data_IF_179642007786
#
_entry.id   IF_179642007786
#
_cell.length_a   1.000
_cell.length_b   1.000
_cell.length_c   1.000
_cell.angle_alpha   90.00
_cell.angle_beta   90.00
_cell.angle_gamma   90.00
#
_symmetry.space_group_name_H-M   'P 1'
#
loop_
_entity.id
_entity.type
_entity.pdbx_description
1 polymer ?
#
# COMPACT_ATOMS: atom_id res chain seq x y z
N UNK A 1 21.09 1.82 -25.96
CA UNK A 1 20.04 2.58 -25.65
C UNK A 1 20.44 3.85 -25.24
N UNK A 2 20.12 5.02 -25.96
CA UNK A 2 20.98 6.11 -25.37
C UNK A 2 20.74 6.64 -23.85
N UNK A 3 22.37 6.59 -22.72
CA UNK A 3 21.64 7.02 -21.33
C UNK A 3 21.45 8.34 -21.54
N UNK A 4 20.46 9.20 -21.12
CA UNK A 4 20.70 10.87 -20.62
C UNK A 4 21.19 10.71 -19.36
N UNK A 5 21.57 11.93 -19.04
CA UNK A 5 22.73 12.31 -17.72
C UNK A 5 21.60 12.36 -16.94
N UNK A 6 21.99 11.83 -15.85
CA UNK A 6 21.37 12.14 -14.48
C UNK A 6 21.65 13.70 -14.02
N UNK A 7 20.61 14.46 -13.45
CA UNK A 7 20.89 15.47 -12.54
C UNK A 7 21.75 15.14 -11.60
N UNK A 8 22.60 16.43 -11.47
CA UNK A 8 23.49 16.34 -9.75
C UNK A 8 22.81 16.15 -8.68
N UNK A 9 23.08 15.26 -7.62
CA UNK A 9 22.86 15.42 -6.67
C UNK A 9 23.11 16.59 -5.46
N UNK A 10 22.22 17.14 -4.92
CA UNK A 10 21.83 18.22 -3.97
C UNK A 10 23.10 18.09 -3.15
N UNK A 11 23.99 19.36 -2.84
CA UNK A 11 24.68 19.18 -1.71
C UNK A 11 24.12 20.00 -0.52
N UNK A 12 23.20 20.77 -0.94
CA UNK A 12 22.50 21.33 0.45
C UNK A 12 21.03 20.47 0.67
N UNK A 13 20.49 20.70 1.97
CA UNK A 13 19.52 19.88 2.23
C UNK A 13 18.17 20.91 1.46
N UNK A 14 17.87 19.94 0.84
CA UNK A 14 15.99 20.30 -0.06
C UNK A 14 15.15 21.39 0.84
N UNK A 15 14.92 20.73 1.99
CA UNK A 15 14.04 21.16 3.62
C UNK A 15 14.62 22.81 4.00
N UNK A 16 15.56 23.09 3.23
CA UNK A 16 16.23 24.46 3.86
C UNK A 16 16.73 24.46 5.52
N UNK A 17 17.51 23.11 5.71
CA UNK A 17 18.04 22.95 7.22
C UNK A 17 18.68 21.73 7.44
N UNK A 18 19.97 22.22 7.82
CA UNK A 18 21.04 21.11 8.15
C UNK A 18 20.69 20.40 8.89
N UNK A 19 21.22 18.78 8.50
CA UNK A 19 20.44 17.85 9.81
C UNK A 19 19.05 17.65 9.23
N UNK A 20 17.90 18.20 8.82
CA UNK A 20 16.88 17.93 8.59
C UNK A 20 16.50 16.21 7.45
N UNK A 21 15.50 15.28 8.18
CA UNK A 21 15.18 14.65 7.51
C UNK A 21 13.81 14.47 7.31
N UNK A 22 13.28 13.44 6.19
CA UNK A 22 12.11 13.80 6.00
C UNK A 22 11.25 12.77 7.19
N UNK A 23 10.61 13.75 7.98
CA UNK A 23 9.47 12.50 8.36
C UNK A 23 8.42 12.44 8.31
N UNK A 24 7.42 13.10 7.19
CA UNK A 24 5.97 12.64 7.16
C UNK A 24 5.85 13.06 5.79
N UNK A 25 5.18 12.14 5.16
CA UNK A 25 4.72 12.22 4.19
C UNK A 25 3.30 12.36 3.81
N UNK A 26 3.15 12.71 2.33
CA UNK A 26 1.64 12.88 1.92
C UNK A 26 1.54 12.41 0.01
N UNK A 27 0.78 11.79 0.02
CA UNK A 27 0.41 11.31 -1.53
C UNK A 27 -0.85 12.29 -1.73
N UNK A 28 -0.90 12.55 -3.20
CA UNK A 28 -2.00 13.08 -3.72
C UNK A 28 -1.96 12.41 -5.16
N UNK A 29 -3.00 11.79 -5.44
CA UNK A 29 -3.48 11.01 -6.38
C UNK A 29 -4.46 11.74 -7.41
N UNK A 30 -4.29 12.34 -8.55
CA UNK A 30 -5.33 13.16 -9.68
C UNK A 30 -5.67 12.12 -10.68
N UNK A 31 -6.93 11.98 -10.64
CA UNK A 31 -7.68 11.02 -12.37
C UNK A 31 -8.69 11.82 -12.26
N UNK A 32 -9.60 11.27 -13.28
CA UNK A 32 -10.88 12.60 -14.09
C UNK A 32 -12.26 12.09 -13.18
N UNK A 33 -12.69 13.20 -13.02
CA UNK A 33 -13.99 12.97 -13.11
C UNK A 33 -14.73 13.59 -14.41
N UNK A 34 -15.05 12.63 -15.31
CA UNK A 34 -15.78 12.91 -16.33
C UNK A 34 -16.48 11.18 -16.57
N UNK A 35 -17.73 11.44 -16.13
CA UNK A 35 -19.21 10.12 -16.45
C UNK A 35 -18.45 8.98 -16.85
N UNK A 36 -17.31 8.86 -17.19
CA UNK A 36 -17.05 6.93 -17.60
C UNK A 36 -15.34 6.94 -17.86
N UNK A 37 -14.31 7.83 -16.89
CA UNK A 37 -13.35 7.50 -17.06
C UNK A 37 -12.59 7.86 -15.63
N UNK A 38 -13.10 7.71 -14.38
CA UNK A 38 -11.98 7.89 -13.39
C UNK A 38 -11.39 6.09 -12.73
N UNK A 39 -10.87 5.95 -13.43
CA UNK A 39 -10.72 4.58 -13.24
C UNK A 39 -10.22 4.30 -11.78
N UNK A 40 -9.55 5.53 -11.18
CA UNK A 40 -9.10 4.82 -9.46
C UNK A 40 -10.59 5.06 -8.76
N UNK A 41 -11.63 6.02 -9.35
CA UNK A 41 -12.33 6.88 -8.11
C UNK A 41 -13.87 6.19 -8.47
N UNK A 42 -13.69 5.11 -9.72
CA UNK A 42 -14.78 4.14 -10.08
C UNK A 42 -14.49 3.03 -10.21
N UNK A 43 -13.84 2.83 -9.61
CA UNK A 43 -13.05 1.27 -9.02
C UNK A 43 -12.15 0.28 -10.57
N UNK A 44 -12.84 0.67 -12.06
CA UNK A 44 -11.97 0.25 -12.96
C UNK A 44 -10.26 -0.36 -12.73
N UNK A 45 -9.62 0.62 -12.37
CA UNK A 45 -8.25 0.24 -12.10
C UNK A 45 -7.44 0.49 -10.85
N UNK A 46 -7.25 -0.39 -10.11
CA UNK A 46 -6.80 -0.13 -8.50
C UNK A 46 -5.27 0.71 -8.38
N UNK A 47 -5.64 1.38 -7.66
CA UNK A 47 -4.41 2.39 -7.33
C UNK A 47 -3.04 1.47 -6.69
N UNK A 48 -2.36 1.39 -7.90
CA UNK A 48 -0.78 0.77 -7.06
C UNK A 48 0.15 1.99 -6.82
N UNK A 49 0.28 3.45 -7.36
CA UNK A 49 1.51 3.76 -7.03
C UNK A 49 1.32 4.89 -5.56
N UNK A 50 -0.08 4.52 -4.91
CA UNK A 50 -0.20 4.82 -3.46
C UNK A 50 0.65 3.82 -2.53
N UNK A 51 0.20 2.47 -2.79
CA UNK A 51 0.03 1.69 -2.27
C UNK A 51 1.74 1.26 -2.40
N UNK A 52 2.63 1.76 -3.65
CA UNK A 52 4.15 1.77 -3.62
C UNK A 52 4.83 2.44 -3.23
N UNK A 53 3.84 3.70 -2.90
CA UNK A 53 4.76 4.99 -2.23
C UNK A 53 4.12 4.79 -0.58
N UNK A 54 3.29 4.26 -0.37
CA UNK A 54 3.19 3.50 1.08
C UNK A 54 4.13 2.95 1.74
N UNK A 55 4.78 1.43 0.43
CA UNK A 55 6.08 0.62 0.90
C UNK A 55 7.06 1.49 1.14
N UNK A 56 7.39 2.52 0.15
CA UNK A 56 8.72 3.36 -0.02
C UNK A 56 8.76 3.97 1.02
N UNK A 57 7.74 4.88 1.45
CA UNK A 57 7.80 5.74 3.20
C UNK A 57 8.32 4.41 4.10
N UNK A 58 7.64 3.71 4.38
CA UNK A 58 7.75 2.68 5.50
C UNK A 58 9.27 1.99 5.92
N UNK A 59 9.72 1.61 4.44
CA UNK A 59 11.22 1.28 4.02
C UNK A 59 12.31 2.20 4.50
N UNK A 60 11.79 3.47 4.28
CA UNK A 60 12.59 4.56 4.64
C UNK A 60 12.71 5.25 6.28
N UNK A 61 11.46 4.86 6.62
CA UNK A 61 11.35 5.43 8.01
C UNK A 61 10.62 6.61 8.02
N UNK A 62 10.12 7.03 6.94
CA UNK A 62 8.98 8.00 6.49
C UNK A 62 7.65 7.63 6.73
N UNK A 63 6.74 8.38 7.48
CA UNK A 63 5.60 7.98 8.05
C UNK A 63 4.38 9.00 7.08
N UNK A 64 4.05 7.84 6.46
CA UNK A 64 2.88 8.19 5.53
C UNK A 64 1.29 9.09 5.95
N UNK A 65 1.43 9.97 5.82
CA UNK A 65 0.03 10.42 6.96
C UNK A 65 -1.38 10.28 6.60
N UNK A 66 -1.21 10.39 4.93
CA UNK A 66 -2.28 10.70 4.14
C UNK A 66 -2.02 10.52 2.96
N UNK A 67 -3.33 10.16 1.74
CA UNK A 67 -3.02 9.43 1.10
C UNK A 67 -4.85 10.74 0.17
N UNK A 68 -4.53 11.05 -0.52
CA UNK A 68 -5.77 11.81 -0.71
C UNK A 68 -5.67 11.63 -2.74
N UNK A 69 -7.25 10.92 -3.14
CA UNK A 69 -7.04 10.41 -4.35
C UNK A 69 -8.67 11.79 -4.81
N UNK A 70 -8.25 12.44 -6.06
CA UNK A 70 -8.71 13.99 -6.07
C UNK A 70 -9.36 13.84 -7.76
N UNK A 71 -10.32 14.43 -8.22
CA UNK A 71 -10.46 14.87 -9.56
C UNK A 71 -9.15 15.70 -10.24
N UNK A 72 -9.32 15.41 -11.30
CA UNK A 72 -8.78 16.72 -12.52
C UNK A 72 -9.33 17.87 -12.42
N UNK A 73 -9.38 18.07 -10.99
CA UNK A 73 -10.18 19.58 -11.15
C UNK A 73 -9.13 21.11 -10.53
N UNK A 74 -9.03 21.88 -11.19
CA UNK A 74 -8.34 23.01 -10.79
C UNK A 74 -8.18 23.13 -9.81
N UNK A 75 -9.42 23.57 -9.25
CA UNK A 75 -9.95 23.84 -7.89
C UNK A 75 -9.17 22.98 -6.82
N UNK A 76 -9.32 21.85 -7.10
CA UNK A 76 -9.38 20.64 -5.90
C UNK A 76 -7.48 20.42 -5.92
N UNK A 77 -6.77 20.50 -7.16
CA UNK A 77 -5.89 20.27 -7.12
C UNK A 77 -5.02 21.38 -6.53
N UNK A 78 -5.43 22.64 -6.44
CA UNK A 78 -4.92 23.93 -5.91
C UNK A 78 -4.89 24.07 -4.33
N UNK A 79 -6.23 23.50 -3.81
CA UNK A 79 -6.46 23.41 -2.53
C UNK A 79 -5.63 21.83 -2.19
N UNK A 80 -5.46 21.37 -2.10
CA UNK A 80 -4.89 19.91 -1.84
C UNK A 80 -3.61 19.93 -1.75
N UNK A 81 -2.72 20.27 -3.24
CA UNK A 81 -1.63 20.78 -3.15
C UNK A 81 -0.92 21.93 -1.98
N UNK A 82 -1.65 22.87 -1.63
CA UNK A 82 -1.09 23.75 -1.20
C UNK A 82 -1.51 23.53 0.54
N UNK A 83 -2.57 22.39 0.79
CA UNK A 83 -3.24 22.18 2.39
C UNK A 83 -1.78 21.41 2.55
N UNK A 84 -1.32 20.23 1.51
CA UNK A 84 -0.55 18.92 1.62
C UNK A 84 0.93 20.01 2.17
N UNK A 85 1.09 21.05 1.43
CA UNK A 85 2.80 21.53 1.32
C UNK A 85 2.79 22.07 2.37
N UNK A 86 2.01 22.48 3.31
CA UNK A 86 2.44 23.32 4.49
C UNK A 86 2.00 22.46 5.49
N UNK A 87 1.61 21.32 5.55
CA UNK A 87 1.63 20.30 6.64
C UNK A 87 2.70 19.14 6.46
N UNK A 88 3.32 18.59 5.56
CA UNK A 88 3.67 17.76 5.56
C UNK A 88 5.33 17.80 4.80
N UNK A 89 6.32 16.78 4.99
CA UNK A 89 8.08 17.42 4.54
C UNK A 89 7.90 16.96 3.18
N UNK A 90 7.00 15.64 2.62
CA UNK A 90 7.50 15.14 1.35
C UNK A 90 6.48 14.90 1.00
N UNK A 91 5.79 15.79 -0.30
CA UNK A 91 4.58 15.69 -0.82
C UNK A 91 4.78 14.63 -2.16
N UNK A 92 4.25 13.94 -2.85
CA UNK A 92 4.24 13.45 -4.24
C UNK A 92 2.32 13.66 -4.45
N UNK A 93 2.76 13.90 -6.18
CA UNK A 93 1.71 14.16 -6.95
C UNK A 93 1.76 12.64 -8.14
N UNK A 94 0.81 12.18 -8.64
CA UNK A 94 0.85 11.14 -9.67
C UNK A 94 -0.22 10.88 -10.37
N UNK A 95 -0.12 11.51 -11.64
CA UNK A 95 -1.78 11.39 -12.74
C UNK A 95 -1.59 12.86 -13.01
N UNK A 96 -2.23 13.12 -14.46
CA UNK A 96 -3.08 14.75 -15.32
C UNK A 96 -1.22 15.17 -15.83
N UNK A 97 0.04 14.28 -16.35
CA UNK A 97 0.96 15.04 -16.56
C UNK A 97 1.33 14.44 -18.06
N UNK A 98 0.13 13.86 -18.92
CA UNK A 98 0.10 13.79 -20.17
C UNK A 98 -0.27 14.84 -21.06
N UNK A 99 -0.22 14.89 -22.80
CA UNK A 99 -0.46 15.50 -23.60
C UNK A 99 -1.98 15.89 -23.65
N UNK A 100 -2.88 15.08 -22.98
CA UNK A 100 -4.49 15.68 -23.11
C UNK A 100 -4.82 17.10 -22.34
N UNK A 101 -6.00 17.40 -22.61
CA UNK A 101 -6.58 18.15 -22.45
C UNK A 101 -7.11 18.51 -20.37
N UNK A 102 -7.52 17.36 -20.07
CA UNK A 102 -7.42 17.20 -18.96
C UNK A 102 -6.33 16.89 -17.92
N UNK A 103 -5.34 16.41 -18.73
CA UNK A 103 -3.67 16.62 -18.01
C UNK A 103 -3.10 18.07 -17.81
N UNK A 104 -4.11 18.49 -16.55
CA UNK A 104 -3.81 19.59 -15.87
C UNK A 104 -2.72 19.98 -14.98
N UNK A 105 -2.02 19.23 -13.98
CA UNK A 105 -1.27 19.22 -12.47
C UNK A 105 -0.55 19.73 -12.77
N UNK A 106 0.34 20.18 -14.44
CA UNK A 106 1.60 21.15 -14.06
C UNK A 106 1.05 22.75 -13.90
N UNK A 107 -0.20 22.86 -14.87
CA UNK A 107 -1.11 24.29 -15.31
C UNK A 107 -2.01 24.52 -13.66
N UNK A 108 -2.24 24.19 -12.75
CA UNK A 108 -3.12 23.85 -11.96
C UNK A 108 -2.03 24.04 -10.56
N UNK A 109 -0.70 23.36 -10.84
CA UNK A 109 0.29 23.47 -9.34
C UNK A 109 0.61 25.00 -9.90
N UNK A 110 0.93 25.45 -11.34
CA UNK A 110 1.27 26.44 -11.34
C UNK A 110 0.75 28.14 -11.02
N UNK A 111 -0.97 27.78 -11.00
CA UNK A 111 -1.50 28.61 -9.90
C UNK A 111 -1.62 28.36 -8.83
N UNK A 112 -1.70 27.65 -8.14
CA UNK A 112 -1.74 26.96 -6.66
C UNK A 112 -0.12 28.01 -6.09
N UNK A 113 1.29 27.80 -7.08
CA UNK A 113 2.10 28.47 -6.50
C UNK A 113 2.53 30.07 -7.04
N UNK A 114 1.76 30.54 -7.63
CA UNK A 114 1.39 32.08 -8.61
C UNK A 114 2.78 32.17 -9.07
N UNK A 115 2.90 30.79 -9.78
CA UNK A 115 4.20 31.19 -10.92
C UNK A 115 3.68 30.71 -12.48
N UNK A 116 3.99 31.21 -13.55
CA UNK A 116 4.01 31.10 -14.93
C UNK A 116 4.26 29.70 -15.45
N UNK A 117 3.57 29.28 -16.68
CA UNK A 117 4.25 27.91 -17.09
C UNK A 117 5.43 28.17 -18.17
N UNK A 118 6.53 27.67 -18.05
CA UNK A 118 7.80 28.08 -18.88
C UNK A 118 7.77 26.50 -19.96
N UNK A 119 8.79 26.65 -20.68
CA UNK A 119 8.83 25.51 -21.70
C UNK A 119 10.44 25.07 -20.82
N UNK A 120 10.57 23.67 -20.76
CA UNK A 120 11.89 23.47 -20.07
C UNK A 120 12.58 23.07 -21.10
N UNK A 121 13.73 24.12 -21.54
CA UNK A 121 14.58 23.22 -22.73
C UNK A 121 15.22 22.02 -22.84
N UNK A 122 15.84 21.38 -21.71
CA UNK A 122 16.45 20.18 -21.55
C UNK A 122 15.23 18.89 -21.57
N UNK A 123 14.11 19.22 -21.12
CA UNK A 123 12.98 18.05 -21.62
C UNK A 123 12.23 17.90 -22.69
N UNK A 124 12.19 19.37 -23.24
CA UNK A 124 12.02 19.51 -24.78
C UNK A 124 12.92 18.35 -25.65
N UNK A 125 14.39 18.64 -24.89
CA UNK A 125 15.62 18.17 -25.77
C UNK A 125 15.53 16.80 -26.01
N UNK A 126 15.03 16.13 -24.52
CA UNK A 126 15.02 15.04 -24.54
C UNK A 126 13.82 14.09 -25.04
N UNK A 127 12.48 14.58 -24.50
CA UNK A 127 11.59 14.46 -25.42
C UNK A 127 11.40 14.07 -26.92
N UNK A 128 12.02 15.49 -27.84
CA UNK A 128 12.37 15.29 -29.08
C UNK A 128 13.56 14.49 -29.18
N UNK A 129 14.47 14.06 -28.75
CA UNK A 129 15.53 12.91 -28.94
C UNK A 129 15.06 11.01 -28.47
N UNK A 130 13.98 11.43 -27.70
CA UNK A 130 13.07 9.85 -27.38
C UNK A 130 12.32 9.85 -28.99
N UNK A 131 11.55 10.36 -29.35
CA UNK A 131 10.64 10.31 -30.25
C UNK A 131 11.26 10.73 -31.79
N UNK A 132 12.47 11.20 -31.91
CA UNK A 132 12.75 11.20 -33.47
C UNK A 132 13.07 9.89 -34.29
N UNK A 133 12.96 8.48 -33.81
CA UNK A 133 13.09 7.58 -34.37
C UNK A 133 11.35 6.65 -34.30
N UNK A 134 10.27 7.30 -33.71
CA UNK A 134 9.17 6.56 -33.71
C UNK A 134 8.63 7.55 -35.05
N UNK A 135 8.08 5.67 -35.60
CA UNK A 135 7.37 6.27 -37.45
C UNK A 135 6.24 7.20 -36.93
N UNK A 136 5.27 7.00 -35.32
CA UNK A 136 4.33 7.97 -36.01
C UNK A 136 4.84 9.69 -35.96
N UNK A 137 5.71 9.93 -35.47
CA UNK A 137 6.22 11.26 -35.09
C UNK A 137 6.36 12.34 -36.51
N UNK A 138 7.09 11.44 -37.42
CA UNK A 138 6.74 12.01 -38.88
C UNK A 138 4.95 12.26 -39.52
N UNK A 139 3.61 11.66 -38.77
CA UNK A 139 2.60 11.72 -39.23
C UNK A 139 2.00 12.90 -38.34
N UNK A 140 2.46 13.46 -37.37
CA UNK A 140 1.95 14.14 -36.71
C UNK A 140 1.29 15.66 -37.47
N UNK A 141 0.55 16.20 -36.48
CA UNK A 141 -0.05 17.73 -36.90
C UNK A 141 0.72 18.65 -35.95
N UNK A 142 0.70 19.84 -36.36
CA UNK A 142 1.01 21.21 -36.07
C UNK A 142 0.64 20.90 -34.40
N UNK A 143 -0.50 20.98 -34.60
CA UNK A 143 -1.43 20.39 -33.12
C UNK A 143 -0.75 19.48 -31.89
N UNK A 144 -0.71 18.50 -32.78
CA UNK A 144 -0.90 17.74 -31.83
C UNK A 144 1.19 17.59 -31.37
N UNK A 145 1.92 17.98 -32.33
CA UNK A 145 3.23 18.05 -32.01
C UNK A 145 3.23 19.22 -30.57
N UNK A 146 2.36 20.84 -30.61
CA UNK A 146 1.77 21.17 -29.42
C UNK A 146 1.70 20.96 -28.41
N UNK A 147 0.71 19.89 -28.40
CA UNK A 147 0.11 19.32 -27.42
C UNK A 147 1.16 17.96 -26.83
N UNK A 148 1.92 17.71 -27.19
CA UNK A 148 3.46 16.67 -26.89
C UNK A 148 4.10 17.96 -25.99
N UNK A 149 4.47 19.07 -26.39
CA UNK A 149 5.29 19.69 -26.01
C UNK A 149 4.62 20.51 -24.73
N UNK A 150 3.25 20.39 -24.64
CA UNK A 150 3.13 20.92 -23.38
C UNK A 150 3.38 20.21 -21.99
N UNK A 151 3.80 18.98 -22.31
CA UNK A 151 4.05 18.11 -21.32
C UNK A 151 5.42 18.31 -20.81
N UNK A 152 6.50 19.26 -21.32
CA UNK A 152 7.53 20.06 -20.95
C UNK A 152 7.23 21.80 -20.78
N UNK A 153 6.25 21.63 -20.00
CA UNK A 153 5.97 22.71 -19.62
C UNK A 153 5.75 23.09 -18.22
N UNK A 154 6.78 23.56 -17.28
CA UNK A 154 6.86 23.80 -15.75
C UNK A 154 6.49 24.93 -15.06
N UNK A 155 6.12 25.00 -14.01
CA UNK A 155 6.05 25.98 -13.20
C UNK A 155 7.41 26.65 -13.18
N UNK A 156 7.62 28.28 -13.38
CA UNK A 156 8.97 28.55 -13.71
C UNK A 156 10.16 28.87 -12.54
N UNK A 157 9.39 28.61 -11.45
CA UNK A 157 10.71 28.41 -10.11
C UNK A 157 10.79 26.87 -9.95
N UNK A 158 10.46 25.96 -10.85
CA UNK A 158 10.28 24.07 -10.48
C UNK A 158 11.87 23.74 -10.83
N UNK A 159 11.94 23.28 -9.73
CA UNK A 159 13.29 21.83 -9.88
C UNK A 159 13.31 20.80 -10.74
N UNK A 160 13.67 20.63 -11.77
CA UNK A 160 13.82 19.49 -12.67
C UNK A 160 14.75 18.62 -12.51
N UNK A 161 14.58 17.60 -12.08
CA UNK A 161 15.16 16.20 -11.54
C UNK A 161 15.39 15.14 -12.53
N UNK A 162 16.64 14.99 -12.95
CA UNK A 162 16.45 13.95 -13.82
C UNK A 162 16.98 12.72 -13.30
N UNK A 163 15.76 11.66 -12.87
CA UNK A 163 16.26 10.38 -11.89
C UNK A 163 16.40 9.45 -12.80
N UNK A 164 16.52 9.18 -13.88
CA UNK A 164 16.63 8.12 -14.57
C UNK A 164 16.90 8.21 -15.75
N UNK A 165 18.21 7.36 -16.16
CA UNK A 165 19.09 7.73 -17.27
C UNK A 165 18.24 7.01 -19.07
N UNK A 166 17.43 6.44 -18.50
CA UNK A 166 16.94 5.70 -19.55
C UNK A 166 15.57 6.19 -19.54
N UNK A 167 14.28 7.42 -19.21
CA UNK A 167 13.48 8.22 -18.96
C UNK A 167 13.33 9.78 -19.34
N UNK A 168 12.85 9.56 -20.47
CA UNK A 168 13.51 11.53 -20.90
C UNK A 168 11.84 12.22 -19.85
N UNK A 169 11.08 11.51 -19.08
CA UNK A 169 10.05 12.50 -18.11
C UNK A 169 10.93 13.18 -16.97
N UNK A 170 10.96 14.15 -16.36
CA UNK A 170 11.56 14.06 -15.09
C UNK A 170 10.72 14.03 -13.97
N UNK A 171 11.68 13.89 -12.78
CA UNK A 171 10.59 14.26 -11.55
C UNK A 171 10.68 16.38 -11.01
N UNK A 172 9.49 16.74 -11.36
CA UNK A 172 9.41 18.34 -10.95
C UNK A 172 9.16 18.44 -9.57
N UNK A 173 9.71 19.28 -8.92
CA UNK A 173 9.82 19.43 -7.90
C UNK A 173 9.53 21.01 -7.44
N UNK A 174 8.58 21.10 -6.54
CA UNK A 174 8.27 22.20 -6.06
C UNK A 174 8.40 23.03 -4.37
N UNK A 175 8.41 24.13 -4.22
CA UNK A 175 8.89 24.64 -2.75
C UNK A 175 9.59 23.93 -2.26
N UNK A 176 10.05 22.86 -2.71
CA UNK A 176 11.66 21.66 -2.02
C UNK A 176 10.85 20.18 -1.74
N UNK A 177 9.58 20.16 -1.37
CA UNK A 177 8.90 19.23 -1.06
C UNK A 177 7.93 18.68 -1.28
N UNK A 178 7.24 19.24 -2.65
CA UNK A 178 6.04 18.61 -3.56
C UNK A 178 6.56 18.14 -4.82
N UNK A 179 6.80 16.77 -5.41
CA UNK A 179 7.56 16.20 -6.31
C UNK A 179 6.31 15.56 -7.10
N UNK A 180 6.06 15.83 -8.64
CA UNK A 180 5.58 15.59 -9.56
C UNK A 180 5.79 13.95 -10.31
N UNK A 181 5.17 13.09 -10.19
CA UNK A 181 5.51 11.69 -11.33
C UNK A 181 4.13 12.23 -12.30
N UNK A 182 4.32 10.89 -13.39
CA UNK A 182 3.72 10.42 -13.93
C UNK A 182 2.41 9.48 -13.64
N UNK A 183 1.49 9.38 -14.08
CA UNK A 183 0.07 8.74 -13.21
C UNK A 183 0.90 7.06 -14.04
N UNK A 184 1.52 6.53 -14.52
CA UNK A 184 1.76 5.30 -15.28
C UNK A 184 2.61 4.38 -14.21
N UNK A 185 1.69 3.54 -13.74
CA UNK A 185 2.70 3.13 -12.68
C UNK A 185 4.15 2.30 -12.67
N UNK A 186 4.36 1.75 -13.67
CA UNK A 186 5.68 1.66 -13.84
C UNK A 186 6.88 2.53 -13.93
N UNK A 187 6.38 3.74 -14.76
CA UNK A 187 7.45 5.31 -14.60
C UNK A 187 7.25 5.44 -13.04
N UNK A 188 6.19 5.78 -12.45
CA UNK A 188 5.84 6.04 -11.45
C UNK A 188 7.19 5.47 -10.11
N UNK A 189 7.19 3.84 -9.72
CA UNK A 189 7.88 3.40 -8.98
C UNK A 189 9.12 3.37 -9.84
N UNK A 190 9.76 3.29 -11.24
CA UNK A 190 11.34 3.62 -11.46
C UNK A 190 11.62 5.44 -10.70
N UNK A 191 10.83 5.94 -10.86
CA UNK A 191 11.52 7.08 -11.11
C UNK A 191 11.61 7.65 -9.51
N UNK A 192 10.30 7.34 -8.44
CA UNK A 192 10.40 7.01 -7.34
C UNK A 192 11.17 6.71 -6.68
N UNK A 193 11.97 5.51 -7.24
CA UNK A 193 13.41 4.74 -6.45
C UNK A 193 14.55 5.60 -7.09
N UNK A 194 14.33 6.04 -8.10
CA UNK A 194 15.84 6.81 -8.54
C UNK A 194 15.81 8.24 -7.70
N UNK A 195 14.45 8.68 -7.48
CA UNK A 195 14.85 10.25 -6.66
C UNK A 195 15.43 10.04 -5.13
N UNK A 196 15.43 8.67 -4.64
CA UNK A 196 16.42 8.57 -3.16
C UNK A 196 17.45 9.02 -3.14
N UNK A 197 18.20 9.66 -4.19
CA UNK A 197 19.01 10.09 -3.67
C UNK A 197 19.62 11.58 -3.51
N UNK A 198 18.08 11.70 -4.59
CA UNK A 198 17.91 13.23 -3.90
C UNK A 198 17.29 13.90 -2.75
N UNK A 199 16.92 12.78 -1.86
CA UNK A 199 15.72 13.38 -0.72
C UNK A 199 16.63 13.01 0.51
N UNK A 200 16.58 13.69 1.61
CA UNK A 200 17.37 14.06 2.59
C UNK A 200 16.25 12.49 3.60
N UNK A 201 16.68 11.53 3.33
CA UNK A 201 16.15 10.44 3.55
C UNK A 201 16.32 10.35 5.48
N UNK A 202 15.32 9.41 6.63
CA UNK A 202 16.07 9.39 7.69
C UNK A 202 17.15 8.07 7.72
N UNK A 203 17.70 8.65 8.27
CA UNK A 203 18.64 7.18 8.46
C UNK A 203 18.09 5.88 8.76
N UNK A 204 19.19 4.86 8.22
CA UNK A 204 18.87 3.63 8.16
C UNK A 204 18.54 2.92 9.59
N UNK A 205 19.38 3.63 11.20
CA UNK A 205 19.28 2.95 12.50
C UNK A 205 17.77 2.86 12.40
N UNK A 206 16.79 4.39 11.81
CA UNK A 206 15.31 4.89 12.05
C UNK A 206 14.23 4.34 11.85
N UNK A 207 14.88 3.83 10.28
CA UNK A 207 14.06 3.03 9.61
C UNK A 207 13.03 1.50 10.61
N UNK A 208 12.01 1.60 10.81
CA UNK A 208 11.00 0.44 10.92
C UNK A 208 11.09 -1.22 10.29
N UNK A 209 11.15 -1.99 11.34
CA UNK A 209 11.29 -3.70 10.89
C UNK A 209 9.84 -4.12 11.33
N UNK A 210 9.59 -4.64 10.12
CA UNK A 210 7.85 -5.47 10.37
C UNK A 210 8.40 -6.86 10.50
N UNK A 211 7.78 -7.78 11.43
CA UNK A 211 8.22 -8.79 11.67
C UNK A 211 6.39 -9.58 11.36
N UNK A 212 6.16 -10.36 10.73
CA UNK A 212 4.83 -11.05 10.34
C UNK A 212 5.15 -12.86 10.37
N UNK A 213 4.09 -13.16 11.82
CA UNK A 213 3.86 -13.88 12.41
C UNK A 213 2.73 -14.75 11.84
N UNK A 214 2.52 -15.72 11.28
CA UNK A 214 1.43 -16.55 10.95
C UNK A 214 0.93 -17.79 12.07
N UNK A 215 -0.17 -17.84 12.08
CA UNK A 215 -0.62 -19.24 13.00
C UNK A 215 -2.00 -19.57 12.10
N UNK A 216 -2.43 -21.32 12.09
CA UNK A 216 -3.59 -21.79 11.86
C UNK A 216 -4.46 -21.00 12.28
N UNK A 217 -3.94 -20.77 13.94
CA UNK A 217 -4.88 -20.97 14.99
C UNK A 217 -5.99 -19.65 14.66
N UNK A 218 -7.56 -19.74 15.23
CA UNK A 218 -8.51 -18.81 14.95
C UNK A 218 -8.10 -17.18 15.64
N UNK A 219 -8.28 -16.08 15.10
CA UNK A 219 -8.38 -14.86 15.55
C UNK A 219 -9.16 -15.02 16.99
N UNK A 220 -10.30 -15.46 17.43
CA UNK A 220 -10.45 -14.96 18.31
C UNK A 220 -9.82 -15.68 19.41
N UNK A 221 -9.00 -16.92 19.53
CA UNK A 221 -8.06 -17.45 20.26
C UNK A 221 -6.69 -16.75 20.91
N UNK A 222 -6.50 -16.08 19.78
CA UNK A 222 -5.39 -14.92 19.85
C UNK A 222 -5.21 -13.57 20.43
N UNK A 223 -6.74 -13.35 20.40
CA UNK A 223 -6.90 -11.74 20.58
C UNK A 223 -6.90 -11.62 22.21
N UNK A 224 -6.98 -12.55 22.74
CA UNK A 224 -7.26 -11.83 24.52
C UNK A 224 -5.84 -11.83 24.63
N UNK A 225 -4.48 -13.03 24.23
CA UNK A 225 -3.31 -12.26 24.26
C UNK A 225 -2.73 -10.93 24.12
N UNK A 226 -3.15 -10.76 22.33
CA UNK A 226 -2.40 -9.69 21.73
C UNK A 226 -3.06 -8.29 22.44
N UNK A 227 -4.37 -8.39 22.81
CA UNK A 227 -4.60 -7.05 23.54
C UNK A 227 -3.83 -6.67 24.88
N UNK A 228 -3.91 -8.38 25.88
CA UNK A 228 -2.93 -8.21 26.74
C UNK A 228 -1.23 -7.54 26.28
N UNK A 229 -0.99 -7.90 25.25
CA UNK A 229 0.34 -7.83 25.14
C UNK A 229 0.38 -6.60 24.10
N UNK A 230 -1.01 -5.68 23.79
CA UNK A 230 -0.73 -4.47 23.55
C UNK A 230 -0.54 -3.40 24.31
N UNK A 231 -1.33 -3.55 26.14
CA UNK A 231 -1.44 -2.97 26.93
C UNK A 231 -0.02 -3.22 27.71
N UNK A 232 0.16 -4.39 27.86
CA UNK A 232 2.22 -4.39 28.26
C UNK A 232 2.88 -3.26 27.73
N UNK A 233 2.91 -3.22 26.26
CA UNK A 233 4.15 -2.66 25.47
C UNK A 233 3.89 -1.27 25.67
N UNK A 234 2.57 -0.60 25.58
CA UNK A 234 1.55 0.67 26.14
C UNK A 234 2.19 1.19 27.55
N UNK A 235 2.30 0.55 28.75
CA UNK A 235 3.09 0.45 29.93
C UNK A 235 4.27 0.51 30.13
N UNK A 236 5.31 -0.07 28.91
CA UNK A 236 6.96 -0.11 28.51
C UNK A 236 6.60 1.18 27.87
N UNK A 237 6.13 2.04 27.26
CA UNK A 237 6.42 3.00 26.39
C UNK A 237 7.11 2.20 25.36
N UNK A 238 7.15 1.00 24.65
CA UNK A 238 7.84 0.59 23.95
C UNK A 238 7.11 0.80 22.35
N UNK A 239 8.32 0.97 21.32
CA UNK A 239 7.64 2.04 20.02
C UNK A 239 7.78 0.51 19.12
N UNK A 240 6.92 -0.63 19.70
CA UNK A 240 6.21 -1.98 18.97
C UNK A 240 4.83 -1.34 18.69
N UNK A 241 4.15 -1.27 17.62
CA UNK A 241 2.91 -1.93 17.31
C UNK A 241 2.56 -3.25 17.20
N UNK A 242 1.38 -3.62 17.40
CA UNK A 242 0.83 -4.83 16.85
C UNK A 242 -0.22 -4.76 16.89
N UNK A 243 -0.37 -5.67 15.56
CA UNK A 243 -2.02 -5.97 14.73
C UNK A 243 -2.35 -7.37 14.67
N UNK A 244 -3.54 -8.11 14.13
CA UNK A 244 -4.08 -9.11 13.20
C UNK A 244 -4.56 -9.21 12.40
N UNK A 245 -4.37 -9.93 11.15
CA UNK A 245 -5.22 -10.13 10.17
C UNK A 245 -5.16 -11.46 9.77
N UNK A 246 -6.62 -11.71 9.45
CA UNK A 246 -7.30 -12.48 9.42
C UNK A 246 -7.55 -13.23 7.95
N UNK A 247 -6.33 -14.02 7.73
CA UNK A 247 -6.86 -14.85 6.06
C UNK A 247 -8.32 -16.06 6.33
N UNK A 248 -8.88 -15.88 5.43
CA UNK A 248 -10.58 -16.71 5.50
C UNK A 248 -9.66 -17.90 5.02
N UNK A 249 -10.56 -18.87 6.00
CA UNK A 249 -10.16 -20.69 5.71
C UNK A 249 -8.94 -20.85 6.02
N UNK A 250 -7.80 -20.15 6.85
CA UNK A 250 -6.27 -20.40 6.72
C UNK A 250 -6.04 -20.11 8.11
N UNK A 251 -6.45 -18.75 8.63
CA UNK A 251 -5.09 -18.70 9.74
C UNK A 251 -5.33 -16.74 9.81
N UNK A 252 -4.43 -16.64 10.76
CA UNK A 252 -4.09 -15.24 11.11
C UNK A 252 -2.81 -14.54 10.87
N UNK A 253 -2.66 -13.46 10.38
CA UNK A 253 -1.26 -13.04 10.56
C UNK A 253 -1.23 -12.00 11.52
N UNK A 254 -0.52 -12.06 12.92
CA UNK A 254 -0.07 -11.35 13.63
C UNK A 254 1.43 -10.07 12.40
N UNK A 255 1.31 -9.20 12.75
CA UNK A 255 2.07 -7.88 12.52
C UNK A 255 2.88 -7.47 13.46
N UNK A 256 4.17 -7.29 13.62
CA UNK A 256 4.88 -6.85 14.47
C UNK A 256 5.61 -5.32 13.58
N UNK A 257 5.14 -4.26 14.14
CA UNK A 257 6.01 -3.40 13.71
C UNK A 257 6.80 -2.29 14.69
N UNK A 258 8.35 -2.38 14.60
CA UNK A 258 8.68 -1.51 15.61
C UNK A 258 9.82 -1.30 15.09
N UNK A 259 11.15 -0.49 15.95
CA UNK A 259 12.53 -0.11 15.50
C UNK A 259 13.33 -0.94 16.61
N UNK A 260 14.42 -1.93 16.39
CA UNK A 260 15.63 -2.17 16.87
C UNK A 260 16.45 -1.32 17.00
N UNK A 261 16.62 -0.30 17.73
CA UNK A 261 17.08 0.68 18.25
C UNK A 261 18.33 0.01 18.60
N UNK A 262 19.88 -0.28 17.53
CA UNK A 262 20.88 -0.75 17.77
C UNK A 262 20.79 -1.53 18.53
N UNK A 263 21.02 -3.30 17.43
CA UNK A 263 22.13 -4.23 17.81
C UNK A 263 23.46 -3.17 17.52
N UNK A 264 23.67 -2.27 18.58
CA UNK A 264 25.11 -2.09 18.43
C UNK A 264 25.90 -3.39 18.80
N UNK A 265 26.65 -3.74 18.05
CA UNK A 265 27.98 -4.52 18.60
C UNK A 265 28.61 -3.95 19.91
N UNK A 266 28.10 -4.39 20.96
CA UNK A 266 29.84 -3.56 21.85
C UNK A 266 30.98 -3.52 21.94
N UNK A 267 31.05 -2.43 21.31
CA UNK A 267 32.26 -1.79 21.34
C UNK A 267 32.87 -1.55 22.80
N UNK A 268 34.45 -1.60 23.05
CA UNK A 268 34.48 -1.80 24.52
C UNK A 268 35.03 -0.45 25.13
N UNK A 269 34.09 0.59 24.98
CA UNK A 269 34.49 1.57 25.13
C UNK A 269 33.19 2.40 26.04
N UNK A 270 32.61 1.08 26.72
CA UNK A 270 31.92 1.90 27.64
C UNK A 270 32.27 1.31 29.18
N UNK A 271 33.62 0.96 29.24
CA UNK A 271 34.16 0.95 30.64
C UNK A 271 35.17 2.13 30.84
N UNK A 272 35.07 3.19 31.07
CA UNK A 272 35.45 4.45 31.42
C UNK A 272 34.34 5.12 31.66
N UNK A 273 33.76 5.63 32.88
CA UNK A 273 33.19 7.09 33.86
C UNK A 273 31.80 6.25 34.86
N UNK A 274 32.64 5.58 35.86
CA UNK A 274 31.75 5.49 36.83
C UNK A 274 32.51 5.45 38.00
N UNK A 275 33.30 6.70 38.64
CA UNK A 275 34.05 7.06 39.44
C UNK A 275 33.88 8.24 39.75
N UNK A 276 32.35 8.77 40.67
CA UNK A 276 32.10 9.88 41.16
C UNK A 276 31.02 10.82 41.18
N UNK A 277 29.73 10.90 41.60
CA UNK A 277 28.91 11.38 41.88
C UNK A 277 27.78 10.97 42.48
N UNK A 278 27.26 11.34 43.83
CA UNK A 278 26.26 10.84 44.73
C UNK A 278 25.49 11.43 44.51
N UNK A 279 24.10 10.10 44.75
CA UNK A 279 22.41 10.18 44.66
C UNK A 279 22.11 11.79 44.47
N UNK A 280 21.36 10.95 43.40
CA UNK A 280 20.01 11.62 42.86
C UNK A 280 18.96 10.56 41.82
N UNK A 281 17.69 10.25 42.83
CA UNK A 281 16.85 9.10 42.12
C UNK A 281 16.96 8.44 41.18
N UNK A 282 17.74 6.87 41.41
CA UNK A 282 17.56 5.97 40.40
C UNK A 282 16.33 6.18 40.22
N UNK A 283 15.83 6.55 38.71
CA UNK A 283 14.86 6.42 37.56
C UNK A 283 14.97 4.77 37.26
N UNK A 284 14.07 3.88 37.55
CA UNK A 284 14.92 2.09 37.07
C UNK A 284 14.56 2.45 35.43
N UNK A 285 15.82 1.84 34.64
CA UNK A 285 16.09 1.98 33.33
C UNK A 285 14.70 1.27 33.06
N UNK A 286 14.12 1.59 32.17
CA UNK A 286 12.78 1.23 31.18
C UNK A 286 13.39 -0.16 30.55
N UNK A 287 13.13 -1.14 31.00
CA UNK A 287 13.57 -2.35 30.21
C UNK A 287 13.16 -2.29 28.46
N UNK A 288 14.45 -2.27 28.06
CA UNK A 288 14.31 -2.57 26.24
C UNK A 288 13.80 -3.46 26.31
N UNK A 289 12.75 -2.94 25.18
CA UNK A 289 12.13 -4.40 24.96
C UNK A 289 12.64 -4.35 23.20
N UNK A 290 13.35 -5.38 23.11
CA UNK A 290 13.37 -5.90 21.65
C UNK A 290 12.33 -6.75 20.96
N UNK A 291 11.98 -5.79 19.34
CA UNK A 291 11.54 -6.33 18.75
C UNK A 291 11.37 -7.71 18.20
N UNK A 292 12.71 -8.57 17.73
CA UNK A 292 12.93 -9.72 18.21
C UNK A 292 12.55 -10.60 19.34
N UNK A 293 12.42 -10.08 20.52
CA UNK A 293 12.41 -10.64 21.55
C UNK A 293 10.42 -10.94 21.87
N UNK A 294 9.81 -10.14 21.51
CA UNK A 294 8.65 -9.72 21.61
C UNK A 294 8.02 -10.71 20.23
N UNK A 295 8.76 -10.59 19.07
CA UNK A 295 8.22 -11.83 18.28
C UNK A 295 8.28 -13.19 18.28
N UNK A 296 9.84 -13.35 19.36
CA UNK A 296 9.71 -15.04 19.10
C UNK A 296 9.08 -15.07 20.73
N UNK A 297 8.51 -14.31 21.48
CA UNK A 297 7.30 -14.69 22.55
C UNK A 297 5.90 -15.05 21.76
N UNK A 298 5.72 -14.31 21.24
CA UNK A 298 4.85 -14.15 20.04
C UNK A 298 4.35 -15.13 19.35
N UNK A 299 5.09 -15.42 18.28
CA UNK A 299 5.54 -16.93 17.75
C UNK A 299 5.32 -18.15 19.12
N UNK A 300 5.57 -18.31 19.95
CA UNK A 300 4.99 -19.01 20.89
C UNK A 300 3.94 -19.54 21.32
N UNK A 301 3.60 -18.30 21.83
CA UNK A 301 2.71 -18.09 22.52
C UNK A 301 1.43 -18.70 21.59
N UNK A 302 1.36 -17.98 20.60
CA UNK A 302 0.36 -18.24 19.49
C UNK A 302 0.46 -19.26 18.52
N UNK A 303 1.45 -20.06 19.11
CA UNK A 303 2.24 -21.40 18.31
C UNK A 303 2.12 -21.33 16.63
N UNK A 304 2.67 -20.05 16.26
CA UNK A 304 2.66 -19.87 15.14
C UNK A 304 4.28 -19.79 14.40
N UNK A 305 4.71 -19.13 13.06
CA UNK A 305 5.66 -19.15 12.57
C UNK A 305 6.46 -18.01 11.81
N UNK A 306 7.36 -17.04 12.03
CA UNK A 306 7.89 -16.25 11.36
C UNK A 306 7.72 -16.64 9.92
N UNK A 307 7.51 -15.42 8.77
CA UNK A 307 6.75 -15.97 7.53
C UNK A 307 7.91 -14.54 6.69
N UNK A 308 8.05 -14.81 5.89
CA UNK A 308 8.36 -13.85 4.61
C UNK A 308 7.39 -13.50 3.76
N UNK A 309 7.97 -12.21 3.66
CA UNK A 309 7.12 -11.13 2.82
C UNK A 309 6.61 -11.95 1.22
N UNK A 310 7.12 -12.65 0.70
CA UNK A 310 6.93 -13.35 -0.33
C UNK A 310 6.18 -14.88 -0.16
N UNK A 311 5.91 -15.17 1.17
CA UNK A 311 5.32 -16.23 1.67
C UNK A 311 3.91 -15.72 1.89
N UNK A 312 3.89 -14.47 2.81
CA UNK A 312 2.62 -13.99 2.85
C UNK A 312 1.55 -13.50 1.74
N UNK A 313 2.86 -13.03 0.80
CA UNK A 313 1.85 -13.16 -1.23
C UNK A 313 1.12 -13.93 -1.20
N UNK A 314 2.20 -14.92 -1.04
CA UNK A 314 1.45 -16.77 -1.74
C UNK A 314 0.08 -17.05 -0.30
N UNK A 315 0.24 -17.09 0.61
CA UNK A 315 -0.96 -17.26 1.54
C UNK A 315 -1.85 -16.50 1.29
N UNK A 316 -2.27 -14.88 1.31
CA UNK A 316 -3.10 -14.70 1.51
C UNK A 316 -3.61 -14.38 -0.35
N UNK A 317 -3.12 -14.89 -1.60
CA UNK A 317 -3.62 -14.65 -2.38
C UNK A 317 -4.06 -16.67 -2.54
N UNK A 318 -3.34 -17.57 -2.36
CA UNK A 318 -3.75 -19.13 -2.27
C UNK A 318 -5.36 -18.93 -1.70
N UNK A 319 -5.68 -18.01 -0.34
CA UNK A 319 -6.71 -17.83 0.33
C UNK A 319 -8.06 -17.50 -1.10
N UNK A 320 -7.75 -16.83 -1.34
CA UNK A 320 -8.76 -15.81 -2.26
C UNK A 320 -9.23 -16.44 -3.59
N UNK A 321 -8.27 -17.61 -3.98
CA UNK A 321 -8.69 -18.63 -4.87
C UNK A 321 -9.16 -19.62 -4.22
N UNK A 322 -9.20 -20.61 -3.32
CA UNK A 322 -9.77 -21.46 -2.59
C UNK A 322 -11.31 -20.80 -2.21
N UNK A 323 -11.81 -19.93 -1.77
CA UNK A 323 -12.84 -19.22 -1.37
C UNK A 323 -13.82 -19.32 -2.77
N UNK A 324 -12.92 -18.59 -3.88
CA UNK A 324 -13.63 -18.58 -5.23
C UNK A 324 -14.45 -19.68 -5.62
N UNK A 325 -13.22 -20.83 -5.43
CA UNK A 325 -13.64 -22.13 -6.02
C UNK A 325 -14.76 -22.55 -5.09
N UNK A 326 -14.80 -22.66 -3.65
CA UNK A 326 -15.60 -23.13 -2.42
C UNK A 326 -17.18 -22.65 -2.99
N UNK A 327 -17.24 -21.11 -3.23
CA UNK A 327 -18.43 -20.35 -3.61
C UNK A 327 -18.84 -21.14 -5.51
N UNK A 328 -17.84 -21.12 -6.29
CA UNK A 328 -18.59 -21.88 -7.53
C UNK A 328 -19.14 -23.17 -7.64
N UNK A 329 -18.22 -24.24 -6.27
CA UNK A 329 -18.94 -25.48 -6.61
C UNK A 329 -19.90 -25.62 -4.89
N UNK A 330 -20.41 -24.07 -4.82
CA UNK A 330 -21.60 -24.59 -3.12
C UNK A 330 -22.55 -23.76 -4.55
N UNK A 331 -22.20 -22.96 -5.68
CA UNK A 331 -23.75 -22.75 -6.38
C UNK A 331 -23.47 -23.63 -7.21
N UNK A 332 -22.86 -24.68 -7.52
CA UNK A 332 -22.97 -25.79 -8.55
C UNK A 332 -23.64 -26.85 -7.65
N UNK A 333 -23.54 -27.30 -6.47
CA UNK A 333 -24.45 -28.62 -5.64
C UNK A 333 -25.92 -28.22 -5.64
N UNK A 334 -26.10 -26.65 -5.35
CA UNK A 334 -27.73 -26.49 -5.18
C UNK A 334 -28.90 -26.86 -6.77
N UNK A 335 -28.17 -27.07 -7.83
CA UNK A 335 -29.13 -27.26 -8.78
C UNK A 335 -28.68 -29.15 -9.34
N UNK A 336 -29.60 -29.72 -8.53
CA UNK A 336 -29.95 -31.14 -9.37
C UNK A 336 -30.44 -31.73 -8.37
N UNK A 337 -32.16 -31.83 -7.82
CA UNK A 337 -32.94 -33.05 -7.73
C UNK A 337 -34.23 -32.63 -7.91
N UNK A 338 -34.79 -32.32 -9.05
CA UNK A 338 -36.32 -32.34 -9.61
C UNK A 338 -36.49 -33.51 -10.42
N UNK A 339 -36.80 -34.96 -10.36
CA UNK A 339 -36.86 -35.63 -11.39
C UNK A 339 -38.55 -35.62 -12.32
N UNK A 340 -38.99 -36.55 -13.14
CA UNK A 340 -39.94 -36.35 -14.29
C UNK A 340 -41.03 -36.43 -14.10
N UNK A 341 -41.93 -36.09 -14.38
CA UNK A 341 -43.61 -36.11 -14.97
C UNK A 341 -44.70 -35.98 -13.99
N UNK A 342 -45.86 -34.96 -14.59
CA UNK A 342 -46.37 -35.51 -15.58
C UNK A 342 -47.32 -34.58 -15.75
N UNK A 343 -48.26 -34.30 -17.45
CA UNK A 343 -49.16 -33.37 -17.75
C UNK A 343 -50.24 -33.14 -16.93
N UNK A 344 -50.74 -32.08 -17.21
CA UNK A 344 -52.09 -31.61 -17.86
C UNK A 344 -52.67 -30.25 -17.98
N UNK A 345 -52.74 -29.98 -19.16
CA UNK A 345 -53.87 -29.01 -19.90
C UNK A 345 -53.81 -27.65 -19.10
N UNK A 346 -53.61 -27.18 -20.03
CA UNK A 346 -54.12 -25.61 -20.34
C UNK A 346 -55.39 -25.14 -20.16
N UNK A 347 -55.99 -23.84 -19.01
CA UNK A 347 -56.59 -22.77 -19.72
C UNK A 347 -56.19 -21.24 -18.86
N UNK A 348 -56.40 -20.47 -20.02
CA UNK A 348 -56.00 -19.07 -19.98
C UNK A 348 -57.18 -18.52 -19.58
N UNK A 349 -57.64 -17.88 -18.30
CA UNK A 349 -58.53 -17.04 -17.68
C UNK A 349 -57.84 -15.78 -17.37
N UNK A 350 -57.94 -14.14 -18.48
CA UNK A 350 -57.97 -12.98 -17.95
C UNK A 350 -58.95 -12.44 -16.76
N UNK A 351 -57.98 -11.67 -16.68
CA UNK A 351 -58.89 -9.91 -15.48
C UNK A 351 -58.21 -10.33 -13.81
N UNK A 352 -57.74 -9.52 -12.93
CA UNK A 352 -58.20 -7.91 -13.47
C UNK A 352 -57.09 -7.57 -12.80
N UNK A 353 -56.79 -6.27 -12.42
CA UNK A 353 -56.19 -5.38 -11.68
C UNK A 353 -57.14 -4.70 -10.39
N UNK A 354 -56.99 -5.01 -9.38
CA UNK A 354 -57.07 -3.87 -8.17
C UNK A 354 -56.25 -3.94 -7.22
N UNK A 355 -56.17 -3.20 -6.64
CA UNK A 355 -55.23 -2.48 -5.46
C UNK A 355 -55.53 -2.52 -4.44
N UNK A 356 -54.52 -2.37 -3.05
CA UNK A 356 -54.26 -1.92 -2.06
C UNK A 356 -54.02 -3.03 -0.56
N UNK A 357 -53.56 -2.34 0.23
CA UNK A 357 -52.68 -3.47 0.89
C UNK A 357 -53.35 -3.76 2.68
N UNK A 358 -52.51 -5.16 3.15
CA UNK A 358 -52.84 -5.28 4.65
C UNK A 358 -51.87 -5.09 5.60
N UNK A 359 -52.17 -4.74 6.46
CA UNK A 359 -50.61 -4.27 8.08
C UNK A 359 -50.02 -4.99 8.30
N UNK A 360 -49.32 -4.44 9.54
CA UNK A 360 -48.36 -5.58 9.96
C UNK A 360 -48.85 -6.04 11.62
N UNK A 361 -47.97 -7.63 12.02
CA UNK A 361 -48.14 -7.96 12.93
C UNK A 361 -46.97 -8.77 13.19
N UNK A 362 -45.84 -8.43 14.17
CA UNK A 362 -45.63 -8.76 15.65
C UNK A 362 -45.47 -9.87 15.69
N UNK A 363 -44.65 -10.22 16.90
CA UNK A 363 -43.44 -11.36 17.75
C UNK A 363 -44.08 -12.67 17.80
N UNK A 364 -43.01 -13.26 17.65
CA UNK A 364 -42.44 -14.48 18.57
C UNK A 364 -43.02 -15.33 19.37
N UNK A 365 -42.80 -16.28 20.33
CA UNK A 365 -41.78 -17.28 20.04
C UNK A 365 -42.21 -18.87 20.37
N UNK A 366 -41.32 -19.67 20.56
CA UNK A 366 -41.17 -20.69 21.61
C UNK A 366 -40.52 -22.28 20.16
N UNK A 367 -39.68 -22.62 20.04
CA UNK A 367 -39.28 -23.65 21.20
C UNK A 367 -40.06 -24.88 21.42
N UNK A 368 -39.71 -26.24 20.94
CA UNK A 368 -39.11 -27.32 21.82
C UNK A 368 -39.40 -28.31 20.79
N UNK A 369 -38.13 -29.22 20.82
CA UNK A 369 -38.21 -30.82 21.38
C UNK A 369 -37.73 -31.28 20.05
N UNK A 370 -36.35 -32.43 20.39
CA UNK A 370 -36.27 -33.27 19.65
C UNK A 370 -36.90 -34.33 19.51
N UNK A 371 -36.42 -35.33 18.23
CA UNK A 371 -36.98 -37.18 18.48
C UNK A 371 -36.03 -37.27 17.02
N UNK A 372 -34.64 -37.93 16.84
CA UNK A 372 -34.34 -39.49 17.00
C UNK A 372 -33.96 -39.97 16.18
N UNK A 373 -33.02 -40.60 15.82
CA UNK A 373 -32.99 -41.97 15.20
C UNK A 373 -32.67 -41.84 13.79
N UNK A 374 -31.59 -42.43 12.72
CA UNK A 374 -31.40 -43.77 12.46
C UNK A 374 -30.07 -43.77 11.71
N UNK A 375 -29.13 -44.74 12.35
CA UNK A 375 -28.02 -44.55 11.72
C UNK A 375 -27.65 -45.49 9.91
N UNK A 376 -27.18 -45.06 9.18
CA UNK A 376 -26.45 -46.19 8.23
C UNK A 376 -24.85 -45.80 7.89
N UNK A 377 -24.29 -46.43 8.06
CA UNK A 377 -22.85 -46.82 7.69
C UNK A 377 -22.26 -46.59 6.75
N UNK A 378 -21.25 -45.95 6.17
CA UNK A 378 -20.72 -46.38 4.28
C UNK A 378 -19.09 -46.12 4.79
N UNK A 379 -18.41 -47.11 3.95
CA UNK A 379 -17.01 -47.14 4.12
C UNK A 379 -15.38 -46.76 4.30
N UNK A 380 -15.35 -46.48 5.68
CA UNK A 380 -13.90 -45.87 4.85
C UNK A 380 -12.56 -46.59 3.92
N UNK A 381 -12.30 -45.72 3.39
CA UNK A 381 -10.95 -46.14 2.38
C UNK A 381 -10.06 -44.93 2.83
N UNK A 382 -9.35 -45.60 3.45
CA UNK A 382 -7.98 -44.75 4.01
C UNK A 382 -7.00 -44.71 2.71
N UNK A 383 -6.69 -43.74 2.45
CA UNK A 383 -5.08 -43.31 1.27
C UNK A 383 -4.38 -43.10 2.25
N UNK A 384 -3.84 -43.41 2.41
CA UNK A 384 -2.17 -42.86 3.33
C UNK A 384 -1.20 -42.77 2.25
N UNK A 385 -0.87 -40.95 1.81
CA UNK A 385 0.10 -40.76 1.17
C UNK A 385 1.20 -39.85 1.86
N UNK A 386 2.48 -40.86 2.09
CA UNK A 386 3.65 -40.46 2.82
C UNK A 386 4.46 -39.36 2.07
N UNK A 387 4.40 -38.31 2.20
CA UNK A 387 5.57 -37.01 1.95
C UNK A 387 6.09 -36.57 2.74
N UNK A 388 7.34 -37.35 2.68
CA UNK A 388 8.90 -37.01 3.00
C UNK A 388 9.02 -35.67 3.05
N UNK A 389 9.07 -34.77 3.74
CA UNK A 389 9.28 -33.33 3.59
C UNK A 389 10.84 -33.46 4.30
N UNK A 390 12.18 -33.24 3.46
CA UNK A 390 12.98 -32.34 3.69
C UNK A 390 12.91 -31.20 4.63
N UNK A 391 13.19 -31.24 5.75
CA UNK A 391 13.44 -29.61 6.59
C UNK A 391 15.10 -28.92 5.95
N UNK A 392 15.03 -27.99 5.28
CA UNK A 392 16.19 -27.65 5.28
C UNK A 392 17.11 -26.84 6.58
N UNK A 393 18.41 -26.84 6.78
CA UNK A 393 19.04 -26.97 7.79
C UNK A 393 19.18 -25.20 8.35
N UNK A 394 18.69 -24.49 9.03
CA UNK A 394 19.69 -22.74 9.43
C UNK A 394 20.86 -22.98 8.82
N UNK A 395 20.86 -22.30 8.25
CA UNK A 395 22.78 -21.43 8.17
C UNK A 395 23.18 -21.10 6.95
N UNK A 396 22.36 -21.35 6.18
CA UNK A 396 22.65 -20.85 4.18
C UNK A 396 21.95 -19.65 3.71
N UNK A 397 21.62 -18.51 3.83
CA UNK A 397 21.21 -17.32 3.26
C UNK A 397 21.99 -15.66 3.62
N UNK A 398 22.62 -16.08 2.49
CA UNK A 398 23.79 -14.93 2.33
C UNK A 398 23.00 -13.61 1.34
N UNK A 399 22.57 -12.58 2.26
CA UNK A 399 21.76 -11.21 1.69
C UNK A 399 22.76 -10.76 0.93
N UNK A 400 22.09 -10.52 -0.79
CA UNK A 400 22.88 -9.35 -1.79
C UNK A 400 21.64 -8.46 -1.75
#
# INVERSE_FOLDING_TARGET
MKRFELSPIPTENPLGQEGWCIRTAAALVIGQPVRNRDEILNGKTMDKNSNYFAKYCFERGIDLKRVEVIPDSENEIIEASRRLVSKYDFVITTGGIGPTHDDITYASLARAFNQSLVHHPETLRRLDEMNRHRAWVSTQTPQQREATKRMAQFPESAEVLFVCGDIWVPVVRLKGKLCIFPGIPMLFTKMLDGLAPYLPLPPASERPLRVQIFTERPESMIAPYLTALHDRLKRQKADIQVGSYPVLGKGVFVSLIGRDRNMGIPSNHEQRIESGAQSTEAKEPLARVWLAQIASEVEKEIDGRIVSDEEVKVLKESGVGEVRRRMEDGERSTRTTEGPDRLHTSTSGSSSFDTSPPPPRASSPASVSACDSASVAEPDVEVTVNVEIKKPKLGEVGWS
#
